data_IF_960110918416
#
_entry.id   IF_960110918416
#
_cell.length_a   1.000
_cell.length_b   1.000
_cell.length_c   1.000
_cell.angle_alpha   90.00
_cell.angle_beta   90.00
_cell.angle_gamma   90.00
#
_symmetry.space_group_name_H-M   'P 1'
#
loop_
_entity.id
_entity.type
_entity.pdbx_description
1 polymer ?
#
# COMPACT_ATOMS: atom_id res chain seq x y z
N UNK A 1 -2.59 -2.92 -2.55
CA UNK A 1 -3.10 -4.03 -1.91
C UNK A 1 -4.50 -4.41 -2.20
N UNK A 2 -5.16 -3.16 -2.75
CA UNK A 2 -6.47 -3.27 -2.89
C UNK A 2 -6.84 -4.55 -4.02
N UNK A 3 -5.69 -5.29 -4.54
CA UNK A 3 -6.28 -5.94 -5.43
C UNK A 3 -6.38 -7.08 -5.34
N UNK A 4 -5.86 -7.81 -3.87
CA UNK A 4 -6.19 -8.61 -3.02
C UNK A 4 -7.57 -8.68 -2.12
N UNK A 5 -7.56 -7.56 -1.54
CA UNK A 5 -9.07 -7.18 -0.54
C UNK A 5 -10.46 -7.34 -2.06
N UNK A 6 -10.14 -7.00 -2.83
CA UNK A 6 -11.45 -6.69 -3.83
C UNK A 6 -11.36 -7.90 -4.83
N UNK A 7 -10.34 -8.75 -4.92
CA UNK A 7 -10.48 -9.87 -5.86
C UNK A 7 -10.40 -9.64 -7.44
N UNK A 8 -9.65 -8.39 -7.70
CA UNK A 8 -9.65 -7.99 -8.94
C UNK A 8 -8.85 -8.80 -9.94
N UNK A 9 -9.12 -9.26 -11.29
CA UNK A 9 -8.55 -10.19 -11.95
C UNK A 9 -7.85 -9.03 -12.86
N UNK A 10 -6.46 -9.29 -13.49
CA UNK A 10 -6.00 -9.94 -13.59
C UNK A 10 -4.80 -10.33 -12.70
N UNK A 11 -4.88 -9.14 -11.88
CA UNK A 11 -3.72 -8.91 -10.72
C UNK A 11 -3.78 -9.41 -9.50
N UNK A 12 -4.89 -10.28 -8.96
CA UNK A 12 -4.93 -10.79 -8.19
C UNK A 12 -3.94 -11.73 -7.33
N UNK A 13 -3.52 -12.90 -8.41
CA UNK A 13 -2.50 -14.00 -7.87
C UNK A 13 -1.15 -13.00 -7.35
N UNK A 14 -0.55 -11.72 -8.09
CA UNK A 14 0.45 -11.44 -7.80
C UNK A 14 0.19 -10.97 -6.59
N UNK A 15 -0.71 -9.92 -5.91
CA UNK A 15 -0.88 -9.27 -4.77
C UNK A 15 -0.92 -10.52 -3.38
N UNK A 16 -1.85 -11.65 -3.85
CA UNK A 16 -1.97 -12.60 -2.81
C UNK A 16 -0.42 -13.07 -2.51
N UNK A 17 0.42 -13.22 -3.41
CA UNK A 17 1.78 -13.50 -3.42
C UNK A 17 2.51 -12.54 -2.73
N UNK A 18 2.38 -11.26 -2.71
CA UNK A 18 3.09 -10.27 -2.23
C UNK A 18 2.89 -10.63 -0.75
N UNK A 19 1.46 -10.87 -0.39
CA UNK A 19 0.72 -11.01 1.26
C UNK A 19 1.47 -11.92 1.89
N UNK A 20 1.74 -13.34 1.12
CA UNK A 20 2.16 -14.48 1.45
C UNK A 20 3.94 -14.37 1.77
N UNK A 21 4.56 -13.02 1.55
CA UNK A 21 6.19 -12.68 1.41
C UNK A 21 5.73 -11.80 2.80
N UNK A 22 4.99 -11.17 3.43
CA UNK A 22 4.21 -10.52 4.89
C UNK A 22 4.29 -11.57 5.38
N UNK A 23 3.42 -12.55 5.64
CA UNK A 23 2.78 -13.20 6.31
C UNK A 23 4.49 -14.60 6.77
N UNK A 24 5.44 -14.60 5.58
CA UNK A 24 6.29 -14.91 6.17
C UNK A 24 7.13 -14.72 6.39
N UNK A 25 6.71 -13.72 7.32
CA UNK A 25 8.04 -12.55 7.59
C UNK A 25 9.26 -12.14 6.51
N UNK A 26 9.35 -12.57 5.29
CA UNK A 26 10.11 -12.00 4.50
C UNK A 26 10.82 -10.80 4.10
N UNK A 27 9.70 -9.72 4.42
CA UNK A 27 9.56 -8.16 4.53
C UNK A 27 8.75 -7.96 5.31
N UNK A 28 9.03 -6.73 5.86
CA UNK A 28 8.44 -5.56 6.26
C UNK A 28 7.67 -4.26 5.77
N UNK A 29 6.26 -5.40 5.65
CA UNK A 29 5.21 -4.19 5.10
C UNK A 29 4.71 -3.12 5.70
N UNK A 30 4.35 -2.22 5.20
CA UNK A 30 3.43 -1.09 5.81
C UNK A 30 2.27 -0.67 4.97
N UNK A 31 1.36 0.05 5.82
CA UNK A 31 0.15 0.48 4.53
C UNK A 31 0.42 1.91 5.16
N UNK A 32 0.02 2.89 4.44
CA UNK A 32 -0.36 4.35 4.90
C UNK A 32 -1.90 4.56 5.60
N UNK A 33 -1.80 4.97 6.19
CA UNK A 33 -3.09 5.62 7.41
C UNK A 33 -3.93 5.93 6.33
N UNK A 34 -3.59 6.78 5.32
CA UNK A 34 -4.59 7.36 4.98
C UNK A 34 -5.29 6.04 3.81
N UNK A 35 -4.45 5.23 3.39
CA UNK A 35 -4.24 4.19 2.76
C UNK A 35 -5.58 3.16 3.33
N UNK A 36 -5.79 2.86 4.61
CA UNK A 36 -6.63 2.12 5.35
C UNK A 36 -7.99 2.72 5.32
N UNK A 37 -7.96 3.89 5.30
CA UNK A 37 -9.75 4.68 5.01
C UNK A 37 -10.06 4.37 3.85
N UNK A 38 -9.54 4.86 2.88
CA UNK A 38 -9.94 4.24 1.53
C UNK A 38 -10.08 2.99 1.57
N UNK A 39 -9.49 2.10 1.62
CA UNK A 39 -9.82 0.37 1.79
C UNK A 39 -10.97 0.21 2.25
N UNK A 40 -11.40 0.57 3.28
CA UNK A 40 -12.52 0.80 4.27
C UNK A 40 -13.74 1.45 3.65
N UNK A 41 -13.67 2.49 2.74
CA UNK A 41 -14.83 2.94 1.87
C UNK A 41 -14.66 1.80 0.87
N UNK A 42 -13.93 1.41 -0.20
CA UNK A 42 -13.92 0.84 -1.28
C UNK A 42 -14.83 -0.86 -0.25
N UNK A 43 -14.35 -1.25 0.89
CA UNK A 43 -14.53 -2.56 1.24
C UNK A 43 -16.74 -2.59 1.48
N UNK A 44 -16.73 -1.17 2.26
CA UNK A 44 -18.38 -1.67 2.41
C UNK A 44 -18.98 -1.41 1.81
N UNK A 45 -18.41 -1.07 0.24
CA UNK A 45 -19.20 -0.67 -1.14
C UNK A 45 -20.15 -2.18 -1.08
N UNK A 46 -19.25 -3.40 -0.95
CA UNK A 46 -19.36 -4.64 -1.07
C UNK A 46 -19.60 -5.71 -0.17
N UNK A 47 -19.22 -5.18 1.02
CA UNK A 47 -19.40 -5.83 2.57
C UNK A 47 -20.36 -5.35 3.39
N UNK A 48 -20.35 -5.76 4.62
CA UNK A 48 -21.35 -4.95 5.75
C UNK A 48 -20.38 -3.93 6.16
N UNK A 49 -20.36 -2.77 7.30
CA UNK A 49 -19.80 -2.28 7.82
C UNK A 49 -18.73 -3.60 9.06
N UNK A 50 -19.51 -3.87 9.14
CA UNK A 50 -18.64 -5.23 10.41
C UNK A 50 -17.83 -6.25 9.71
N UNK A 51 -18.17 -6.95 8.58
CA UNK A 51 -17.29 -7.54 7.56
C UNK A 51 -15.65 -6.69 7.06
N UNK A 52 -16.22 -5.75 7.25
CA UNK A 52 -15.16 -4.53 6.91
C UNK A 52 -14.39 -4.55 7.66
N UNK A 53 -14.36 -4.39 9.21
CA UNK A 53 -14.11 -4.09 9.72
C UNK A 53 -13.04 -5.31 10.78
N UNK A 54 -13.42 -6.48 10.19
CA UNK A 54 -12.66 -7.81 10.38
C UNK A 54 -11.58 -7.91 9.33
N UNK A 55 -11.93 -7.61 8.62
CA UNK A 55 -11.19 -7.13 6.86
C UNK A 55 -9.62 -6.62 7.57
N UNK A 56 -10.33 -5.38 8.17
CA UNK A 56 -8.84 -4.42 8.60
C UNK A 56 -8.32 -4.80 9.68
N UNK A 57 -8.89 -5.07 10.48
CA UNK A 57 -8.31 -5.88 11.57
C UNK A 57 -7.14 -6.92 11.07
N UNK A 58 -7.19 -7.74 10.38
CA UNK A 58 -6.61 -8.78 10.06
C UNK A 58 -5.88 -7.97 9.22
N UNK A 59 -5.95 -6.93 8.39
CA UNK A 59 -4.39 -6.35 7.56
C UNK A 59 -4.01 -5.68 8.75
N UNK A 60 -4.27 -5.54 9.64
CA UNK A 60 -3.20 -3.93 10.57
C UNK A 60 -2.56 -5.42 11.35
N UNK A 61 -2.88 -6.48 11.09
CA UNK A 61 -2.27 -7.74 12.14
C UNK A 61 -1.21 -8.20 11.37
N UNK A 62 -1.25 -7.93 10.00
CA UNK A 62 0.08 -8.53 9.24
C UNK A 62 1.05 -7.04 8.50
N UNK A 63 0.57 -5.89 8.19
CA UNK A 63 1.04 -5.04 8.23
C UNK A 63 1.77 -3.52 9.48
N UNK A 64 2.10 -3.27 9.29
CA UNK A 64 2.74 -1.70 10.35
C UNK A 64 2.56 -0.61 9.44
N UNK A 65 1.75 0.39 10.23
CA UNK A 65 1.29 1.65 9.59
C UNK A 65 2.32 3.13 9.33
N UNK A 66 2.56 3.26 8.12
CA UNK A 66 3.03 4.46 7.78
C UNK A 66 2.21 5.85 8.36
N UNK A 67 2.48 6.21 9.55
CA UNK A 67 2.24 8.06 10.32
C UNK A 67 1.75 8.70 9.32
N UNK A 68 1.22 9.46 9.39
CA UNK A 68 0.75 10.56 8.45
C UNK A 68 0.44 11.37 9.52
N UNK A 69 1.69 12.42 9.42
CA UNK A 69 1.46 13.83 10.48
C UNK A 69 1.50 14.62 9.77
N UNK A 70 1.74 16.03 10.52
CA UNK A 70 2.10 17.21 9.79
C UNK A 70 2.96 17.64 9.04
N UNK A 71 4.42 17.15 9.10
CA UNK A 71 5.55 16.61 8.40
C UNK A 71 4.80 16.00 6.91
N UNK A 72 4.80 15.26 6.98
CA UNK A 72 3.73 14.22 5.89
C UNK A 72 3.37 15.15 5.16
N UNK A 73 2.20 15.53 5.44
CA UNK A 73 1.24 16.81 4.65
C UNK A 73 2.27 17.82 4.07
N UNK A 74 2.77 18.59 4.82
CA UNK A 74 3.91 19.82 4.35
C UNK A 74 4.52 18.85 3.69
N UNK A 75 5.26 18.14 3.51
CA UNK A 75 6.48 17.14 2.30
C UNK A 75 5.50 17.01 1.26
N UNK A 76 4.21 16.52 1.66
CA UNK A 76 3.37 16.14 0.05
C UNK A 76 2.85 17.30 -0.50
N UNK A 77 2.69 18.50 0.02
CA UNK A 77 2.17 20.03 -0.39
C UNK A 77 3.09 20.52 -1.73
N UNK A 78 4.28 19.97 -1.60
CA UNK A 78 5.40 20.18 -2.38
C UNK A 78 6.21 19.05 -2.71
N UNK A 79 5.61 17.54 -3.34
CA UNK A 79 5.78 17.06 -4.26
C UNK A 79 5.70 17.16 -5.40
N UNK A 80 6.31 16.17 -6.21
CA UNK A 80 6.22 16.49 -7.84
C UNK A 80 5.44 15.06 -8.18
N UNK A 81 4.20 14.78 -7.11
CA UNK A 81 4.21 13.24 -7.57
C UNK A 81 2.38 14.46 -7.62
N UNK A 82 1.62 14.02 -8.67
CA UNK A 82 0.53 14.80 -9.36
C UNK A 82 -0.69 14.75 -8.48
N UNK A 83 -1.35 12.95 -8.05
CA UNK A 83 -2.21 13.31 -6.84
C UNK A 83 -1.61 13.20 -5.92
N UNK A 84 -2.42 14.01 -5.00
CA UNK A 84 -2.24 14.15 -3.16
C UNK A 84 -2.42 12.89 -2.52
N UNK A 85 -3.13 12.14 -2.78
CA UNK A 85 -3.06 11.39 -2.03
C UNK A 85 -1.80 10.33 -1.94
N UNK A 86 -1.24 9.75 -3.08
CA UNK A 86 -0.15 9.30 -3.55
C UNK A 86 1.01 9.99 -2.85
N UNK A 87 1.08 11.23 -2.81
CA UNK A 87 2.07 11.92 -2.66
C UNK A 87 1.94 12.09 -1.28
N UNK A 88 1.28 12.00 -0.38
CA UNK A 88 1.09 11.60 0.97
C UNK A 88 1.67 10.07 1.56
N UNK A 89 1.05 8.75 0.41
CA UNK A 89 1.06 7.89 0.53
C UNK A 89 3.19 7.63 0.39
N UNK A 90 3.80 8.32 -0.59
CA UNK A 90 4.92 8.56 -0.88
C UNK A 90 5.97 8.79 0.24
N UNK A 91 5.63 10.04 0.55
CA UNK A 91 6.03 11.02 1.80
C UNK A 91 6.18 10.08 3.19
N UNK A 92 4.91 9.40 3.43
CA UNK A 92 4.73 8.85 4.53
C UNK A 92 5.66 7.71 4.64
N UNK A 93 5.95 6.94 3.54
CA UNK A 93 6.73 5.32 3.15
C UNK A 93 8.46 6.15 3.43
N UNK A 94 8.46 7.45 3.07
CA UNK A 94 10.23 7.76 2.82
C UNK A 94 10.22 8.19 4.85
N UNK A 95 9.16 8.66 5.41
CA UNK A 95 9.37 9.34 6.80
C UNK A 95 9.41 7.88 7.72
N UNK A 96 8.69 6.52 7.65
CA UNK A 96 8.98 5.19 8.00
C UNK A 96 9.83 4.60 7.27
N UNK A 97 11.07 5.18 6.75
CA UNK A 97 12.01 4.63 6.11
C UNK A 97 12.04 3.19 5.05
N UNK A 98 11.26 3.20 4.76
CA UNK A 98 10.40 1.86 3.52
C UNK A 98 11.47 2.00 2.54
N UNK A 99 12.13 1.11 1.95
CA UNK A 99 12.80 1.25 0.54
C UNK A 99 12.11 1.26 -0.65
N UNK A 100 10.76 0.64 -1.16
CA UNK A 100 10.37 0.22 -2.00
C UNK A 100 8.58 0.90 -1.84
N UNK A 101 7.65 1.25 -2.78
CA UNK A 101 6.53 1.45 -2.92
C UNK A 101 6.00 0.59 -3.62
N UNK A 102 4.77 -0.61 -3.63
CA UNK A 102 4.24 -1.51 -4.55
C UNK A 102 2.90 -1.17 -5.14
N UNK A 103 2.61 -1.22 -6.16
CA UNK A 103 1.57 -0.51 -6.59
C UNK A 103 1.55 -0.92 -8.18
N UNK A 104 -0.05 -0.92 -8.61
CA UNK A 104 -0.23 -1.58 -9.84
C UNK A 104 -0.28 -0.50 -10.32
N UNK A 105 -0.37 1.20 -10.15
CA UNK A 105 0.14 2.43 -10.73
C UNK A 105 1.33 2.80 -10.94
N UNK A 106 2.57 2.24 -11.37
CA UNK A 106 3.96 2.78 -10.96
C UNK A 106 3.88 4.13 -11.78
N UNK A 107 3.30 4.58 -12.81
CA UNK A 107 2.98 6.05 -13.33
C UNK A 107 2.76 7.29 -12.32
N UNK A 108 1.87 6.88 -11.52
CA UNK A 108 1.58 7.61 -10.75
C UNK A 108 2.81 8.45 -9.57
N UNK A 109 3.73 7.43 -9.34
CA UNK A 109 4.71 7.52 -9.00
C UNK A 109 6.01 8.17 -9.24
N UNK A 110 6.03 8.59 -10.71
CA UNK A 110 6.89 9.10 -11.27
C UNK A 110 7.50 10.39 -10.28
N UNK A 111 8.93 10.48 -9.72
CA UNK A 111 9.52 11.89 -9.57
C UNK A 111 9.37 11.35 -7.97
N UNK A 112 9.12 10.19 -7.42
CA UNK A 112 9.57 9.44 -6.36
C UNK A 112 11.19 9.16 -5.93
N UNK A 113 11.40 9.33 -5.15
CA UNK A 113 13.13 9.04 -4.57
C UNK A 113 12.84 7.85 -3.99
N UNK A 114 11.62 6.93 -3.95
CA UNK A 114 12.04 4.76 -3.51
C UNK A 114 11.78 4.68 -5.04
N UNK A 115 11.91 3.57 -4.37
CA UNK A 115 11.94 2.48 -5.95
C UNK A 115 10.68 2.03 -6.31
N UNK A 116 9.87 2.34 -7.24
CA UNK A 116 8.35 1.79 -7.42
C UNK A 116 8.40 0.28 -7.97
N UNK A 117 7.56 -0.48 -7.70
CA UNK A 117 7.81 -1.51 -8.43
C UNK A 117 6.01 -2.06 -8.03
N UNK A 118 5.62 -2.62 -9.92
CA UNK A 118 4.12 -3.48 -9.83
C UNK A 118 4.42 -4.60 -9.17
N UNK A 119 3.21 -5.45 -8.43
CA UNK A 119 3.37 -6.74 -7.72
C UNK A 119 4.29 -7.56 -8.23
N UNK A 120 4.38 -7.69 -10.02
CA UNK A 120 4.83 -8.88 -10.08
C UNK A 120 6.66 -8.69 -10.88
N UNK A 121 6.90 -7.36 -10.71
CA UNK A 121 8.42 -7.06 -10.20
C UNK A 121 8.75 -7.01 -9.06
N UNK A 122 8.20 -6.84 -8.43
CA UNK A 122 8.33 -6.93 -6.76
C UNK A 122 8.97 -8.42 -6.41
N UNK A 123 8.03 -9.50 -6.86
CA UNK A 123 7.56 -10.90 -6.51
C UNK A 123 9.42 -11.04 -7.31
N UNK A 124 9.93 -10.88 -8.47
CA UNK A 124 10.54 -11.38 -8.81
C UNK A 124 12.10 -10.77 -7.96
N UNK A 125 12.35 -9.94 -7.28
CA UNK A 125 13.43 -9.75 -6.70
C UNK A 125 13.34 -10.84 -5.41
N UNK A 126 12.51 -11.75 -5.58
CA UNK A 126 12.62 -13.12 -4.36
C UNK A 126 12.39 -14.06 -4.97
N UNK A 127 12.30 -14.02 -6.48
CA UNK A 127 12.34 -15.22 -7.51
C UNK A 127 13.91 -16.19 -7.18
N UNK A 128 13.38 -17.41 -6.52
CA UNK A 128 14.44 -18.44 -5.96
C UNK A 128 14.13 -20.12 -6.88
#
# INVERSE_FOLDING_TARGET
MLDVLLEREPFVKAAVDVFCLVEESRIDAFLCATTITTIDYLLTRSLTASKARDALRKLISLFDIATVNRPVIERALGSKIHDFEDAVLDEAGQMAGVDAVVTRNTKDFTGSVLKIFEPSEFLAQFNI
#
